data_IF_635427007736
#
_entry.id   IF_635427007736
#
_cell.length_a   1.000
_cell.length_b   1.000
_cell.length_c   1.000
_cell.angle_alpha   90.00
_cell.angle_beta   90.00
_cell.angle_gamma   90.00
#
_symmetry.space_group_name_H-M   'P 1'
#
loop_
_entity.id
_entity.type
_entity.pdbx_description
1 polymer ?
#
# COMPACT_ATOMS: atom_id res chain seq x y z
N UNK A 1 7.70 7.98 6.80
CA UNK A 1 6.45 8.67 5.66
C UNK A 1 5.25 8.47 6.37
N UNK A 2 4.75 8.78 6.88
CA UNK A 2 3.02 8.32 6.81
C UNK A 2 2.21 7.31 5.97
N UNK A 3 1.90 6.04 6.55
CA UNK A 3 0.96 5.30 5.69
C UNK A 3 -0.22 6.00 5.02
N UNK A 4 -0.59 6.63 3.74
CA UNK A 4 -1.26 6.61 3.30
C UNK A 4 -2.14 6.16 2.45
N UNK A 5 -3.60 6.39 1.92
CA UNK A 5 -4.36 5.76 1.12
C UNK A 5 -4.21 6.27 -0.23
N UNK A 6 -4.06 7.55 -0.02
CA UNK A 6 -3.68 8.61 -1.36
C UNK A 6 -5.26 8.79 -1.75
N UNK A 7 -5.65 9.93 -1.91
CA UNK A 7 -6.63 10.61 -2.77
C UNK A 7 -6.72 11.13 -4.32
N UNK A 8 -7.52 11.23 -4.69
CA UNK A 8 -7.59 11.97 -6.23
C UNK A 8 -6.55 12.97 -6.37
N UNK A 9 -6.51 13.76 -5.21
CA UNK A 9 -5.41 15.05 -5.07
C UNK A 9 -4.07 14.98 -4.64
N UNK A 10 -4.09 13.57 -4.06
CA UNK A 10 -2.78 13.09 -3.90
C UNK A 10 -2.13 12.15 -3.68
N UNK A 11 -2.38 11.44 -5.05
CA UNK A 11 -2.46 10.10 -5.64
C UNK A 11 -0.82 9.47 -5.81
N UNK A 12 -0.07 10.36 -6.11
CA UNK A 12 1.15 10.26 -5.71
C UNK A 12 2.15 10.45 -4.41
N UNK A 13 3.36 9.59 -4.40
CA UNK A 13 3.70 8.76 -2.89
C UNK A 13 2.94 8.42 -1.94
N UNK A 14 1.69 7.85 -2.42
CA UNK A 14 0.53 6.50 -2.12
C UNK A 14 0.36 5.42 -1.84
N UNK A 15 -0.35 4.86 -1.22
CA UNK A 15 -0.05 3.09 -1.59
C UNK A 15 -1.08 2.81 -2.62
N UNK A 16 -1.93 4.14 -2.99
CA UNK A 16 -2.59 3.55 -4.33
C UNK A 16 -1.57 3.42 -5.40
N UNK A 17 -0.55 5.19 -5.68
CA UNK A 17 0.31 4.68 -6.31
C UNK A 17 1.79 3.49 -6.60
N UNK A 18 1.39 2.86 -5.41
CA UNK A 18 2.27 1.25 -5.81
C UNK A 18 1.26 0.36 -6.17
N UNK A 19 0.23 0.20 -5.26
CA UNK A 19 -0.74 -0.74 -5.93
C UNK A 19 -1.07 -0.96 -7.51
N UNK A 20 -1.15 0.30 -8.08
CA UNK A 20 -1.24 0.63 -9.56
C UNK A 20 -0.15 0.11 -10.00
N UNK A 21 1.32 0.72 -9.58
CA UNK A 21 2.69 0.06 -10.26
C UNK A 21 2.54 -0.99 -10.11
N UNK A 22 2.58 -1.87 -9.05
CA UNK A 22 2.02 -3.10 -9.04
C UNK A 22 1.48 -4.00 -9.74
N UNK A 23 0.20 -3.49 -9.92
CA UNK A 23 -0.71 -3.92 -11.18
C UNK A 23 -0.17 -3.80 -12.49
N UNK A 24 0.62 -2.52 -12.91
CA UNK A 24 0.90 -2.91 -13.76
C UNK A 24 2.17 -3.46 -14.06
N UNK A 25 2.64 -4.02 -13.63
CA UNK A 25 4.02 -4.51 -14.08
C UNK A 25 3.31 -6.32 -13.73
N UNK A 26 2.68 -6.77 -13.19
CA UNK A 26 2.10 -7.87 -13.13
C UNK A 26 0.96 -8.55 -14.63
N UNK A 27 0.89 -7.15 -14.97
CA UNK A 27 -0.45 -7.16 -16.04
C UNK A 27 0.13 -7.72 -17.10
N UNK A 28 0.83 -8.29 -17.79
CA UNK A 28 1.71 -8.64 -19.09
C UNK A 28 1.92 -9.82 -18.91
N UNK A 29 2.55 -10.66 -17.68
CA UNK A 29 2.50 -11.47 -17.05
C UNK A 29 1.52 -12.58 -16.61
N UNK A 30 0.79 -12.27 -16.58
CA UNK A 30 -0.78 -12.90 -16.27
C UNK A 30 -2.02 -12.87 -17.97
N UNK A 31 -1.89 -11.49 -18.32
CA UNK A 31 -2.63 -11.07 -19.19
C UNK A 31 -2.05 -11.25 -20.71
N UNK A 32 -0.84 -11.18 -21.01
CA UNK A 32 0.18 -11.16 -22.16
C UNK A 32 -0.16 -10.03 -23.12
N UNK A 33 0.25 -9.41 -22.72
CA UNK A 33 -0.87 -8.04 -22.96
C UNK A 33 0.01 -6.68 -22.20
N UNK A 34 0.14 -5.89 -22.76
CA UNK A 34 0.41 -4.15 -21.87
C UNK A 34 -0.95 -3.88 -21.05
N UNK A 35 -0.67 -3.45 -19.73
CA UNK A 35 -1.68 -2.95 -19.10
C UNK A 35 -2.68 -1.80 -20.01
N UNK A 36 -4.02 -1.83 -19.97
CA UNK A 36 -4.37 -0.64 -20.15
C UNK A 36 -4.02 0.97 -20.04
N UNK A 37 -4.51 2.04 -20.88
CA UNK A 37 -3.44 3.39 -20.36
C UNK A 37 -4.61 3.85 -18.93
N UNK A 38 -3.90 4.52 -18.13
CA UNK A 38 -4.37 4.72 -17.15
C UNK A 38 -5.99 5.76 -17.29
N UNK A 39 -6.27 4.56 -16.40
CA UNK A 39 -8.40 5.58 -16.29
C UNK A 39 -8.33 5.79 -15.24
N UNK A 40 -9.36 6.51 -15.20
CA UNK A 40 -10.08 7.26 -13.38
C UNK A 40 -10.36 5.73 -12.59
N UNK A 41 -11.19 4.93 -13.38
CA UNK A 41 -11.83 3.78 -12.83
C UNK A 41 -10.84 2.77 -12.29
N UNK A 42 -9.62 2.98 -12.82
CA UNK A 42 -8.79 1.99 -12.05
C UNK A 42 -8.02 2.88 -10.91
N UNK A 43 -7.46 3.88 -11.23
CA UNK A 43 -6.96 4.86 -9.63
C UNK A 43 -8.30 4.61 -8.56
N UNK A 44 -9.37 5.03 -8.90
CA UNK A 44 -10.57 4.95 -8.17
C UNK A 44 -10.32 3.59 -6.95
N UNK A 45 -9.99 2.10 -7.94
CA UNK A 45 -10.04 1.19 -7.66
C UNK A 45 -8.61 0.67 -6.89
N UNK A 46 -7.75 1.37 -6.86
CA UNK A 46 -6.58 1.45 -6.29
C UNK A 46 -6.60 2.01 -5.11
N UNK A 47 -6.83 3.28 -4.75
CA UNK A 47 -7.45 4.40 -3.60
C UNK A 47 -8.32 3.50 -2.73
N UNK A 48 -9.60 2.68 -3.18
CA UNK A 48 -10.65 2.40 -2.70
C UNK A 48 -9.81 0.41 -1.52
N UNK A 49 -8.89 0.05 -2.32
CA UNK A 49 -8.05 -1.02 -2.11
C UNK A 49 -7.03 -0.60 -0.51
N UNK A 50 -6.46 0.72 -1.31
CA UNK A 50 -5.64 0.96 0.12
C UNK A 50 -6.24 1.53 0.93
N UNK A 51 -7.46 2.27 0.80
CA UNK A 51 -8.00 3.04 1.82
C UNK A 51 -8.49 1.54 3.05
N UNK A 52 -9.24 0.53 2.45
CA UNK A 52 -9.27 -0.92 2.82
C UNK A 52 -8.34 -1.44 3.88
N UNK A 53 -7.23 -1.33 2.92
CA UNK A 53 -6.02 -1.78 4.14
C UNK A 53 -5.56 -1.27 5.17
N UNK A 54 -5.32 0.03 4.56
CA UNK A 54 -5.15 1.41 6.25
C UNK A 54 -6.55 0.85 6.94
N UNK A 55 -7.48 0.62 6.70
CA UNK A 55 -8.74 0.56 7.54
C UNK A 55 -8.58 -0.52 8.66
N UNK A 56 -8.23 -1.77 7.47
CA UNK A 56 -8.02 -2.96 8.40
C UNK A 56 -6.72 -2.90 9.35
N UNK A 57 -5.71 -2.60 8.84
CA UNK A 57 -4.46 -2.47 10.31
C UNK A 57 -4.91 -1.28 11.10
N UNK A 58 -5.95 -0.33 10.87
CA UNK A 58 -6.20 0.51 11.78
C UNK A 58 -7.20 -0.11 12.90
N UNK A 59 -8.11 -0.76 12.59
CA UNK A 59 -8.98 -1.90 13.24
C UNK A 59 -7.73 -2.85 14.31
N UNK A 60 -7.10 -3.38 13.62
CA UNK A 60 -6.35 -4.53 14.03
C UNK A 60 -4.79 -4.11 14.00
N UNK A 61 -4.30 -3.58 14.99
CA UNK A 61 -2.97 -3.04 15.02
C UNK A 61 -2.13 -3.92 15.04
N UNK A 62 -2.47 -5.04 15.70
CA UNK A 62 -1.45 -6.39 16.32
C UNK A 62 -1.58 -7.41 15.06
N UNK A 63 -1.85 -6.96 13.98
CA UNK A 63 -1.67 -7.26 12.84
C UNK A 63 -0.51 -6.68 12.38
N UNK A 64 0.23 -5.66 12.87
CA UNK A 64 1.52 -4.75 11.75
C UNK A 64 2.29 -4.64 13.19
N UNK A 65 3.05 -5.48 12.95
CA UNK A 65 4.28 -6.23 13.91
C UNK A 65 5.69 -5.90 13.58
N UNK A 66 6.14 -4.50 14.20
CA UNK A 66 7.17 -4.01 13.28
C UNK A 66 8.46 -5.28 14.37
N UNK A 67 9.81 -5.99 14.00
CA UNK A 67 10.73 -6.29 14.38
C UNK A 67 11.80 -5.80 13.65
N UNK A 68 12.30 -4.41 14.22
CA UNK A 68 13.54 -4.18 14.42
C UNK A 68 14.77 -4.44 14.70
N UNK A 69 15.67 -4.71 13.99
CA UNK A 69 16.88 -5.44 14.81
C UNK A 69 18.47 -3.70 14.45
N UNK A 70 18.57 -3.39 16.36
CA UNK A 70 19.77 -2.63 16.30
C UNK A 70 21.21 -3.23 15.89
N UNK A 71 22.10 -2.68 15.89
CA UNK A 71 23.40 -2.89 15.51
C UNK A 71 24.05 -3.90 16.71
N UNK A 72 23.51 -4.17 18.19
CA UNK A 72 24.12 -4.92 18.92
C UNK A 72 22.79 -6.51 18.63
N UNK A 73 22.03 -6.89 17.63
CA UNK A 73 21.50 -7.87 17.30
C UNK A 73 20.05 -7.97 18.50
N UNK A 74 20.26 -7.17 19.06
CA UNK A 74 19.02 -7.39 19.75
C UNK A 74 17.56 -6.81 19.27
N UNK A 75 16.56 -7.81 19.31
CA UNK A 75 15.21 -7.82 18.77
C UNK A 75 14.24 -6.64 18.80
N UNK A 76 13.79 -6.25 18.76
CA UNK A 76 12.42 -5.12 19.09
C UNK A 76 11.39 -5.28 18.59
N UNK A 77 10.13 -5.77 19.11
CA UNK A 77 8.92 -5.52 18.70
C UNK A 77 8.31 -4.34 19.06
N UNK A 78 7.72 -3.83 18.29
CA UNK A 78 7.18 -2.58 18.31
C UNK A 78 5.34 -2.80 17.62
N UNK A 79 4.48 -2.00 18.10
CA UNK A 79 2.91 -2.31 17.60
C UNK A 79 2.98 -0.73 17.04
N UNK A 80 2.30 -0.85 16.01
CA UNK A 80 2.49 1.03 15.22
C UNK A 80 0.95 1.38 15.04
N UNK A 81 0.60 2.69 15.90
CA UNK A 81 -0.62 2.97 16.10
C UNK A 81 -0.66 3.89 14.10
N UNK A 82 -1.67 3.65 13.52
CA UNK A 82 -1.90 4.24 12.63
C UNK A 82 -2.97 5.68 12.68
N UNK A 83 -2.27 6.36 12.68
CA UNK A 83 -3.59 7.91 13.05
C UNK A 83 -4.39 7.88 11.59
#
# INVERSE_FOLDING_TARGET
>A
MALKAGTKSDFSSSMAEAIQTAFNNHYNEIMGQPPPPDNKQMQLLCIAVAEGVINHLKAHPEAFVIKTKFGDGTLYNATVEIQ
#
